data_IF_717703105499
#
_entry.id   IF_717703105499
#
_cell.length_a   1.000
_cell.length_b   1.000
_cell.length_c   1.000
_cell.angle_alpha   90.00
_cell.angle_beta   90.00
_cell.angle_gamma   90.00
#
_symmetry.space_group_name_H-M   'P 1'
#
loop_
_entity.id
_entity.type
_entity.pdbx_description
1 polymer ?
#
# COMPACT_ATOMS: atom_id res chain seq x y z
N UNK A 1 5.80 5.88 -20.42
CA UNK A 1 4.41 6.35 -19.65
C UNK A 1 5.06 5.86 -17.77
N UNK A 2 4.72 6.62 -16.74
CA UNK A 2 4.71 6.65 -15.81
C UNK A 2 3.44 5.78 -15.53
N UNK A 3 2.97 4.68 -14.42
CA UNK A 3 1.93 4.54 -14.22
C UNK A 3 1.19 5.78 -13.72
N UNK A 4 1.50 6.59 -12.62
CA UNK A 4 0.89 7.74 -12.30
C UNK A 4 0.32 6.88 -11.01
N UNK A 5 0.79 6.09 -10.36
CA UNK A 5 0.14 5.49 -9.30
C UNK A 5 0.34 5.77 -7.81
N UNK A 6 1.84 6.00 -7.88
CA UNK A 6 2.49 6.85 -6.66
C UNK A 6 3.37 7.67 -6.91
N UNK A 7 3.73 8.45 -5.88
CA UNK A 7 4.61 9.57 -6.06
C UNK A 7 5.52 9.88 -5.03
N UNK A 8 6.90 9.55 -4.90
CA UNK A 8 7.95 9.46 -3.67
C UNK A 8 8.49 10.65 -3.79
N UNK A 9 8.42 11.17 -2.24
CA UNK A 9 8.93 12.14 -1.74
C UNK A 9 10.00 12.41 -0.69
N UNK A 10 11.63 12.34 -1.62
CA UNK A 10 13.07 11.42 -0.29
C UNK A 10 13.04 12.99 0.42
N UNK A 11 13.63 13.13 1.56
CA UNK A 11 13.86 13.76 2.55
C UNK A 11 15.98 13.54 2.99
N UNK A 12 16.35 14.55 2.75
CA UNK A 12 17.68 14.05 3.63
C UNK A 12 18.03 14.61 4.77
N UNK A 13 19.16 14.26 5.29
CA UNK A 13 18.98 15.23 7.19
C UNK A 13 19.32 16.81 6.76
N UNK A 14 19.29 17.56 7.76
CA UNK A 14 19.94 18.60 7.88
C UNK A 14 21.43 18.49 8.15
N UNK A 15 22.76 18.86 7.06
CA UNK A 15 24.37 18.90 7.63
C UNK A 15 24.85 17.59 6.73
N UNK A 16 24.22 16.57 6.27
CA UNK A 16 24.91 15.70 5.15
C UNK A 16 25.83 15.98 3.95
N UNK A 17 26.50 16.18 3.60
CA UNK A 17 27.62 16.19 2.54
C UNK A 17 27.22 15.15 2.31
N UNK A 18 26.59 13.88 2.38
CA UNK A 18 26.05 13.04 1.93
C UNK A 18 24.68 12.76 0.89
N UNK A 19 24.32 12.21 0.26
CA UNK A 19 23.07 12.27 -0.56
C UNK A 19 22.36 10.90 -0.10
N UNK A 20 22.14 11.45 1.47
CA UNK A 20 21.54 10.30 1.76
C UNK A 20 19.88 10.68 2.26
N UNK A 21 19.15 9.74 2.24
CA UNK A 21 17.70 9.72 2.45
C UNK A 21 17.64 9.19 3.65
N UNK A 22 16.88 10.00 4.40
CA UNK A 22 16.52 9.52 6.19
C UNK A 22 14.77 9.17 5.89
N UNK A 23 14.32 9.95 5.28
CA UNK A 23 13.02 9.33 5.20
C UNK A 23 12.69 9.62 4.06
N UNK A 24 11.33 8.85 3.50
CA UNK A 24 10.53 8.98 2.30
C UNK A 24 9.18 8.71 2.21
N UNK A 25 8.11 9.48 1.41
CA UNK A 25 6.66 9.53 1.24
C UNK A 25 6.57 9.05 -0.19
N UNK A 26 5.47 7.63 0.09
CA UNK A 26 5.07 7.03 -0.79
C UNK A 26 3.58 7.47 -0.73
N UNK A 27 3.22 8.33 -1.82
CA UNK A 27 1.70 8.66 -1.82
C UNK A 27 1.28 7.91 -3.22
N UNK A 28 0.03 6.85 -2.33
CA UNK A 28 -0.52 6.16 -3.50
C UNK A 28 -1.74 6.93 -3.73
N UNK A 29 -1.79 6.94 -5.37
CA UNK A 29 -2.97 7.90 -5.78
C UNK A 29 -4.01 7.42 -6.29
N UNK A 30 -3.21 6.11 -7.02
CA UNK A 30 -5.00 4.92 -7.54
C UNK A 30 -3.61 3.65 -7.88
N UNK A 31 -4.68 2.87 -7.65
CA UNK A 31 -4.24 1.49 -7.89
C UNK A 31 -5.05 0.70 -9.57
N UNK A 32 -4.26 0.13 -9.90
CA UNK A 32 -4.63 -0.19 -11.25
C UNK A 32 -5.38 -1.62 -11.31
N UNK A 33 -6.54 -1.53 -11.22
CA UNK A 33 -6.88 -3.46 -11.47
C UNK A 33 -6.36 -3.96 -12.44
N UNK A 34 -6.67 -5.51 -12.30
CA UNK A 34 -6.23 -6.36 -13.22
C UNK A 34 -7.26 -5.96 -14.90
N UNK A 35 -8.27 -5.68 -14.74
CA UNK A 35 -9.44 -5.16 -15.38
C UNK A 35 -8.84 -4.16 -16.68
N UNK A 36 -8.70 -2.99 -15.63
CA UNK A 36 -7.67 -1.95 -15.99
C UNK A 36 -6.45 -2.11 -16.59
N UNK A 37 -5.90 -3.01 -16.41
CA UNK A 37 -4.72 -3.27 -17.02
C UNK A 37 -5.10 -4.17 -18.43
N UNK A 38 -5.96 -4.74 -19.20
CA UNK A 38 -5.44 -5.53 -19.84
C UNK A 38 -6.22 -6.27 -19.89
N UNK A 39 -6.15 -7.07 -21.34
CA UNK A 39 -6.92 -8.66 -21.34
C UNK A 39 -6.12 -9.77 -21.15
N UNK A 40 -4.93 -9.23 -20.14
CA UNK A 40 -3.57 -10.59 -19.90
C UNK A 40 -3.12 -9.83 -19.21
N UNK A 41 -2.81 -10.70 -17.57
CA UNK A 41 -1.90 -9.90 -17.17
C UNK A 41 -0.35 -9.59 -17.08
N UNK A 42 -0.24 -10.53 -18.40
CA UNK A 42 0.86 -10.73 -18.63
C UNK A 42 1.14 -9.32 -20.11
N UNK A 43 0.44 -8.76 -20.23
CA UNK A 43 0.24 -7.70 -20.93
C UNK A 43 1.44 -6.63 -20.60
N UNK A 44 2.27 -6.32 -21.66
CA UNK A 44 3.47 -5.29 -21.48
C UNK A 44 2.93 -4.34 -21.36
N UNK A 45 3.84 -3.46 -20.39
CA UNK A 45 3.19 -1.79 -20.27
C UNK A 45 5.41 -1.61 -20.43
N UNK A 46 5.17 0.12 -21.49
CA UNK A 46 6.35 0.80 -21.36
C UNK A 46 6.50 1.57 -20.39
N UNK A 47 7.72 1.22 -19.62
CA UNK A 47 8.31 2.80 -18.64
C UNK A 47 9.43 3.07 -19.45
N UNK A 48 10.42 4.36 -18.97
CA UNK A 48 11.47 4.75 -19.09
C UNK A 48 12.28 4.64 -17.75
N UNK A 49 12.92 3.83 -17.11
CA UNK A 49 13.89 3.85 -16.30
C UNK A 49 15.01 4.35 -16.40
N UNK A 50 15.25 5.37 -15.96
CA UNK A 50 17.01 5.69 -16.26
C UNK A 50 17.11 5.76 -17.40
N UNK A 51 16.33 6.50 -18.48
CA UNK A 51 16.24 6.71 -19.97
C UNK A 51 16.22 5.25 -20.38
N UNK A 52 16.53 4.33 -19.96
CA UNK A 52 16.06 2.94 -20.80
C UNK A 52 15.01 2.37 -20.63
N UNK A 53 13.60 2.07 -21.75
CA UNK A 53 13.05 1.62 -22.40
C UNK A 53 12.57 0.15 -21.36
N UNK A 54 11.95 0.09 -20.68
CA UNK A 54 11.88 -1.36 -19.90
C UNK A 54 10.30 -1.52 -19.93
N UNK A 55 10.13 -2.83 -19.96
CA UNK A 55 8.72 -3.69 -20.10
C UNK A 55 8.18 -4.48 -18.83
N UNK A 56 7.68 -3.87 -18.53
CA UNK A 56 6.69 -4.55 -17.19
C UNK A 56 5.53 -5.10 -16.78
N UNK A 57 4.95 -5.88 -16.41
CA UNK A 57 3.86 -6.50 -16.44
C UNK A 57 2.79 -6.37 -15.45
N UNK A 58 1.55 -6.54 -14.98
CA UNK A 58 1.03 -6.38 -14.24
C UNK A 58 1.43 -6.86 -12.68
N UNK A 59 2.20 -8.21 -12.62
CA UNK A 59 2.89 -8.86 -11.51
C UNK A 59 3.95 -7.54 -11.26
N UNK A 60 4.66 -7.40 -11.89
CA UNK A 60 5.64 -6.33 -11.93
C UNK A 60 5.29 -5.27 -10.92
N UNK A 61 4.19 -4.31 -11.77
CA UNK A 61 3.28 -3.26 -10.59
C UNK A 61 2.98 -3.98 -9.43
N UNK A 62 2.10 -4.60 -9.03
CA UNK A 62 2.00 -5.67 -7.71
C UNK A 62 3.62 -5.30 -7.00
N UNK A 63 4.52 -6.20 -7.91
CA UNK A 63 5.34 -6.43 -6.71
C UNK A 63 5.95 -5.35 -5.73
N UNK A 64 6.20 -4.06 -7.05
CA UNK A 64 6.69 -2.85 -6.91
C UNK A 64 6.50 -2.58 -5.82
N UNK A 65 4.95 -2.39 -5.21
CA UNK A 65 4.67 -1.73 -3.88
C UNK A 65 5.46 -2.68 -2.69
N UNK A 66 5.80 -3.82 -3.15
CA UNK A 66 6.28 -4.11 -1.68
C UNK A 66 7.81 -3.55 -1.71
N UNK A 67 8.48 -4.27 -3.13
CA UNK A 67 9.65 -4.22 -3.09
C UNK A 67 10.47 -2.76 -3.04
N UNK A 68 9.55 -1.46 -2.97
CA UNK A 68 10.00 -0.15 -2.79
C UNK A 68 10.31 -0.16 -1.69
N UNK A 69 9.76 -0.61 -0.39
CA UNK A 69 9.63 -0.64 1.13
C UNK A 69 11.04 -1.42 1.34
N UNK A 70 11.82 -1.80 0.82
CA UNK A 70 13.18 -2.52 1.01
C UNK A 70 14.13 -1.66 0.96
N UNK A 71 14.21 -0.79 0.47
CA UNK A 71 15.01 0.46 0.35
C UNK A 71 15.32 0.83 1.78
N UNK A 72 16.68 0.90 1.97
CA UNK A 72 16.99 1.26 3.69
C UNK A 72 18.56 2.07 3.02
N UNK A 73 18.56 3.27 3.94
CA UNK A 73 19.66 3.31 3.94
C UNK A 73 21.29 2.95 4.09
N UNK A 74 22.34 3.42 4.36
CA UNK A 74 23.77 2.33 4.42
C UNK A 74 23.45 2.31 6.34
N UNK A 75 22.54 3.37 6.47
CA UNK A 75 22.83 3.47 7.80
C UNK A 75 21.55 2.45 8.80
N UNK A 76 21.19 1.58 8.09
CA UNK A 76 19.81 0.99 8.25
C UNK A 76 18.80 1.90 9.14
N UNK A 77 18.76 3.21 8.97
CA UNK A 77 17.49 4.37 9.62
C UNK A 77 16.58 4.72 9.04
N UNK A 78 16.69 4.60 7.71
CA UNK A 78 15.17 4.75 6.46
C UNK A 78 14.06 4.84 7.00
N UNK A 79 13.40 5.31 7.30
CA UNK A 79 12.01 5.47 7.54
C UNK A 79 11.51 6.18 6.39
N UNK A 80 10.05 4.71 5.88
CA UNK A 80 8.92 5.67 4.81
C UNK A 80 7.56 6.04 5.10
N UNK A 81 6.99 7.12 5.14
CA UNK A 81 5.62 7.24 5.30
C UNK A 81 4.99 6.84 4.32
N UNK A 82 3.95 6.30 4.42
CA UNK A 82 3.05 5.76 3.87
C UNK A 82 1.40 6.64 3.69
N UNK A 83 0.82 7.15 2.79
CA UNK A 83 -0.26 8.08 2.18
C UNK A 83 -1.14 7.67 1.10
N UNK A 84 -2.68 6.78 1.29
CA UNK A 84 -3.13 6.53 0.49
C UNK A 84 -4.16 8.12 0.30
N UNK A 85 -4.53 8.15 -0.89
CA UNK A 85 -5.60 8.84 -1.86
C UNK A 85 -6.89 8.61 -1.09
N UNK A 86 -7.87 9.03 -0.97
CA UNK A 86 -9.23 9.16 -0.38
C UNK A 86 -9.64 8.86 -1.75
N UNK A 87 -9.49 9.30 -3.27
CA UNK A 87 -10.18 8.79 -4.51
C UNK A 87 -9.70 7.23 -4.77
N UNK A 88 -9.14 6.93 -3.78
CA UNK A 88 -8.73 4.90 -3.97
C UNK A 88 -9.96 4.19 -3.85
N UNK A 89 -10.38 4.79 -2.43
CA UNK A 89 -11.51 4.35 -2.34
C UNK A 89 -13.20 4.18 -2.30
N UNK A 90 -12.94 5.04 -3.83
CA UNK A 90 -14.09 5.25 -4.78
C UNK A 90 -14.26 4.35 -5.80
N UNK A 91 -13.52 3.12 -6.04
CA UNK A 91 -13.57 2.25 -7.16
C UNK A 91 -13.13 1.09 -6.42
N UNK A 92 -13.66 0.06 -7.01
CA UNK A 92 -13.48 -1.48 -6.48
C UNK A 92 -12.06 -1.25 -5.89
N UNK A 93 -11.67 -2.09 -5.27
CA UNK A 93 -9.99 -1.92 -4.63
C UNK A 93 -9.71 -3.57 -4.78
N UNK A 94 -9.21 -3.97 -5.22
CA UNK A 94 -8.41 -5.25 -6.05
C UNK A 94 -7.56 -6.17 -4.33
N UNK A 95 -8.18 -7.53 -4.43
CA UNK A 95 -7.74 -8.03 -3.23
C UNK A 95 -6.70 -8.03 -2.91
N UNK A 96 -5.12 -7.85 -3.53
CA UNK A 96 -4.24 -7.89 -3.47
C UNK A 96 -3.52 -6.39 -3.22
N UNK A 97 -4.27 -5.62 -3.03
CA UNK A 97 -3.97 -4.12 -1.97
C UNK A 97 -4.60 -4.17 -0.86
N UNK A 98 -5.83 -5.01 -0.44
CA UNK A 98 -6.36 -4.96 0.87
C UNK A 98 -5.20 -5.76 1.31
N UNK A 99 -4.83 -6.64 0.95
CA UNK A 99 -3.90 -7.91 1.83
C UNK A 99 -2.83 -6.84 2.23
N UNK A 100 -2.08 -6.07 1.18
CA UNK A 100 -0.67 -5.36 1.17
C UNK A 100 -0.35 -4.22 2.35
N UNK A 101 -2.71 -3.73 2.22
CA UNK A 101 -2.79 -2.70 3.33
C UNK A 101 -3.03 -3.27 4.75
N UNK A 102 -3.44 -4.55 4.76
CA UNK A 102 -3.27 -5.05 5.81
C UNK A 102 -2.27 -5.53 6.79
N UNK A 103 -0.75 -5.85 5.70
CA UNK A 103 0.57 -5.73 6.33
C UNK A 103 0.69 -4.63 6.31
N UNK A 104 0.51 -3.37 6.05
CA UNK A 104 1.57 -2.21 5.83
C UNK A 104 1.09 -0.45 6.26
N UNK A 105 -0.33 -0.93 6.29
CA UNK A 105 -1.13 0.03 6.64
C UNK A 105 -0.73 0.49 8.03
N UNK A 106 -1.36 1.27 8.58
CA UNK A 106 -1.72 1.92 10.05
C UNK A 106 -2.04 0.97 10.51
N UNK A 107 -1.41 0.47 12.00
CA UNK A 107 -2.62 0.03 12.83
C UNK A 107 -2.76 0.86 13.97
N UNK A 108 -4.13 0.37 14.73
CA UNK A 108 -4.74 1.05 15.83
C UNK A 108 -3.70 1.39 17.19
N UNK A 109 -2.83 0.27 17.16
CA UNK A 109 -1.70 0.41 18.51
C UNK A 109 -0.99 1.22 18.03
N UNK A 110 -0.60 2.18 17.43
CA UNK A 110 0.87 3.02 17.15
C UNK A 110 -0.36 4.72 17.15
N UNK A 111 -1.30 4.09 17.35
CA UNK A 111 -2.35 5.84 18.15
C UNK A 111 -2.20 6.09 19.21
N UNK A 112 -1.77 7.54 19.33
CA UNK A 112 -1.52 7.67 20.87
C UNK A 112 -3.01 8.37 21.67
N UNK A 113 -2.54 7.67 23.13
CA UNK A 113 -4.29 7.51 23.77
C UNK A 113 -4.99 8.75 23.65
N UNK A 114 -4.62 9.87 23.02
CA UNK A 114 -6.05 10.74 23.13
C UNK A 114 -6.94 10.30 21.99
N UNK A 115 -5.59 10.26 20.74
CA UNK A 115 -5.81 9.76 19.41
C UNK A 115 -7.38 7.99 19.35
N UNK A 116 -6.37 7.23 20.42
CA UNK A 116 -6.69 5.87 20.29
C UNK A 116 -8.39 5.80 20.73
N UNK A 117 -8.28 6.60 21.99
CA UNK A 117 -9.81 7.16 23.07
C UNK A 117 -10.86 7.30 21.92
N UNK A 118 -10.37 8.26 20.99
CA UNK A 118 -11.35 8.98 20.08
C UNK A 118 -11.69 7.85 19.06
N UNK A 119 -10.59 7.03 18.12
CA UNK A 119 -11.26 6.02 17.67
C UNK A 119 -11.82 4.90 18.26
N UNK A 120 -11.64 4.73 19.64
CA UNK A 120 -12.53 3.55 20.07
C UNK A 120 -14.22 4.14 20.38
N UNK A 121 -14.35 5.52 20.35
CA UNK A 121 -15.39 6.01 20.85
C UNK A 121 -16.65 5.58 18.94
N UNK A 122 -15.32 6.16 18.19
CA UNK A 122 -16.16 6.20 16.88
C UNK A 122 -16.33 4.95 16.29
N UNK A 123 -15.33 4.10 16.97
CA UNK A 123 -16.16 2.34 16.15
C UNK A 123 -17.33 1.98 17.12
N UNK A 124 -17.69 2.44 18.19
CA UNK A 124 -18.74 2.17 19.11
C UNK A 124 -20.05 2.89 18.35
N UNK A 125 -19.67 3.65 17.56
CA UNK A 125 -20.92 4.23 16.79
C UNK A 125 -21.20 3.73 15.50
N UNK A 126 -20.43 3.28 14.48
CA UNK A 126 -19.90 2.87 13.46
C UNK A 126 -20.16 1.35 13.26
N UNK A 127 -21.15 0.88 12.80
CA UNK A 127 -21.31 -0.39 12.75
C UNK A 127 -20.03 -1.06 11.72
N UNK A 128 -19.71 -0.57 11.03
CA UNK A 128 -19.22 -1.18 9.67
C UNK A 128 -17.57 -1.56 10.81
N UNK A 129 -17.20 -0.67 11.05
CA UNK A 129 -15.68 -0.53 11.95
C UNK A 129 -15.51 -1.36 12.92
N UNK A 130 -16.89 -1.93 13.99
CA UNK A 130 -16.80 -2.90 15.03
C UNK A 130 -16.58 -4.01 14.67
N UNK A 131 -16.69 -4.41 13.58
CA UNK A 131 -16.35 -5.69 12.98
C UNK A 131 -14.68 -5.88 12.55
N UNK A 132 -14.51 -4.72 12.02
CA UNK A 132 -12.96 -4.24 11.49
C UNK A 132 -11.80 -4.66 12.84
N UNK A 133 -12.43 -3.77 13.77
CA UNK A 133 -11.77 -3.73 15.30
C UNK A 133 -11.62 -5.02 15.87
N UNK A 134 -12.17 -5.90 15.59
CA UNK A 134 -12.23 -7.60 16.32
C UNK A 134 -11.64 -8.32 15.36
N UNK A 135 -11.23 -8.43 13.93
CA UNK A 135 -10.90 -8.97 12.83
C UNK A 135 -9.21 -9.08 13.17
N UNK A 136 -8.65 -8.33 14.03
CA UNK A 136 -7.37 -7.54 14.09
C UNK A 136 -6.05 -8.24 13.86
N UNK A 137 -6.30 -9.74 13.90
CA UNK A 137 -5.37 -10.87 14.03
C UNK A 137 -5.44 -12.04 12.97
N UNK A 138 -6.62 -12.30 12.48
CA UNK A 138 -6.84 -13.39 11.69
C UNK A 138 -7.03 -13.15 9.91
N UNK A 139 -6.86 -12.35 9.62
CA UNK A 139 -6.45 -12.14 8.15
C UNK A 139 -5.68 -13.32 7.50
N UNK A 140 -6.16 -14.87 7.72
CA UNK A 140 -6.01 -15.88 7.08
C UNK A 140 -6.98 -16.18 6.28
N UNK A 141 -7.23 -15.35 4.80
CA UNK A 141 -8.25 -15.78 3.87
C UNK A 141 -8.51 -17.08 3.97
N UNK A 142 -9.12 -17.84 4.86
CA UNK A 142 -9.60 -19.54 4.41
C UNK A 142 -10.73 -19.11 4.21
N UNK A 143 -10.47 -19.50 2.39
CA UNK A 143 -11.88 -19.66 1.78
C UNK A 143 -12.78 -20.68 2.37
N UNK A 144 -13.46 -20.33 2.76
CA UNK A 144 -14.75 -21.34 3.00
C UNK A 144 -15.04 -21.82 1.70
N UNK A 145 -15.04 -22.81 0.47
CA UNK A 145 -15.56 -23.21 0.06
C UNK A 145 -16.01 -24.86 -0.05
N UNK A 146 -17.76 -24.35 1.03
CA UNK A 146 -18.19 -25.41 1.85
C UNK A 146 -19.53 -24.78 1.58
N UNK A 147 -20.41 -24.86 0.64
CA UNK A 147 -21.53 -25.16 0.15
C UNK A 147 -22.43 -26.35 -0.36
N UNK A 148 -22.94 -27.30 0.14
CA UNK A 148 -23.23 -28.33 -0.49
C UNK A 148 -23.61 -28.47 -1.80
N UNK A 149 -23.13 -29.11 -3.10
CA UNK A 149 -23.63 -29.07 -4.40
C UNK A 149 -24.66 -29.97 -4.37
N UNK A 150 -25.98 -30.02 -4.09
CA UNK A 150 -27.24 -30.56 -4.64
C UNK A 150 -27.38 -30.45 -5.93
#
# INVERSE_FOLDING_TARGET
MNTGSIEFQHFSGYNTSENVYNFSKMIIKQIISIEDWGKSSMKERLISLNKIPTNFTYWDYINAFSKVLYYNNERHKHTWFIKVCAKIFVDPIPNWFLNWWSCHGPTVKILPDPFLKLYKNYVKVSPDLNDLYHSDHNSRFHGSINGPRK
#
